data_IF_010853671405
#
_entry.id   IF_010853671405
#
_cell.length_a   1.000
_cell.length_b   1.000
_cell.length_c   1.000
_cell.angle_alpha   90.00
_cell.angle_beta   90.00
_cell.angle_gamma   90.00
#
_symmetry.space_group_name_H-M   'P 1'
#
loop_
_entity.id
_entity.type
_entity.pdbx_description
1 polymer ?
#
# COMPACT_ATOMS: atom_id res chain seq x y z
N UNK A 1 16.01 5.94 10.92
CA UNK A 1 15.63 4.30 11.28
C UNK A 1 14.09 4.72 11.77
N UNK A 2 13.71 5.75 12.44
CA UNK A 2 12.45 6.18 13.56
C UNK A 2 11.72 5.87 12.49
N UNK A 3 11.87 7.08 11.38
CA UNK A 3 10.70 6.64 10.44
C UNK A 3 10.49 5.38 9.33
N UNK A 4 11.35 4.69 8.82
CA UNK A 4 11.12 3.83 8.68
C UNK A 4 10.08 2.51 9.47
N UNK A 5 10.82 2.39 10.39
CA UNK A 5 10.15 1.72 11.10
C UNK A 5 8.68 2.27 11.72
N UNK A 6 8.21 3.18 11.74
CA UNK A 6 6.68 4.10 11.54
C UNK A 6 6.14 3.60 10.31
N UNK A 7 6.93 3.53 9.14
CA UNK A 7 6.56 3.36 7.73
C UNK A 7 5.83 1.68 8.05
N UNK A 8 6.82 0.69 8.55
CA UNK A 8 6.20 -0.65 9.02
C UNK A 8 5.29 -0.86 9.13
N UNK A 9 5.09 -0.09 11.10
CA UNK A 9 4.48 -0.09 11.72
C UNK A 9 3.30 0.22 11.51
N UNK A 10 2.78 1.50 10.74
CA UNK A 10 1.92 1.92 10.49
C UNK A 10 0.96 0.94 9.49
N UNK A 11 1.70 0.18 8.63
CA UNK A 11 1.29 -0.88 7.90
C UNK A 11 0.28 -2.46 8.66
N UNK A 12 1.10 -2.10 9.69
CA UNK A 12 0.66 -3.72 9.90
C UNK A 12 -0.78 -4.30 10.44
N UNK A 13 -1.77 -3.22 10.63
CA UNK A 13 -2.79 -3.38 11.12
C UNK A 13 -3.92 -3.90 9.95
N UNK A 14 -3.41 -3.05 8.68
CA UNK A 14 -3.72 -3.34 7.47
C UNK A 14 -3.21 -4.93 6.95
N UNK A 15 -2.17 -5.10 7.35
CA UNK A 15 -1.22 -6.72 6.81
C UNK A 15 -2.20 -7.47 7.44
N UNK A 16 -2.29 -7.57 8.59
CA UNK A 16 -2.78 -8.56 9.75
C UNK A 16 -4.07 -8.22 9.87
N UNK A 17 -4.79 -7.69 9.06
CA UNK A 17 -6.81 -7.56 9.07
C UNK A 17 -7.09 -8.85 8.45
N UNK A 18 -6.91 -9.02 6.97
CA UNK A 18 -7.43 -11.10 6.27
C UNK A 18 -7.38 -11.67 7.68
N UNK A 19 -6.27 -11.64 8.48
CA UNK A 19 -6.40 -12.99 9.64
C UNK A 19 -7.39 -12.98 10.71
N UNK A 20 -7.11 -11.62 11.37
CA UNK A 20 -7.05 -11.25 12.61
C UNK A 20 -8.85 -11.06 12.66
N UNK A 21 -9.59 -10.68 11.18
CA UNK A 21 -10.51 -10.25 11.24
C UNK A 21 -11.62 -11.49 10.74
N UNK A 22 -11.10 -12.46 9.91
CA UNK A 22 -11.79 -13.46 9.71
C UNK A 22 -11.73 -14.56 11.42
N UNK A 23 -10.32 -14.83 11.77
CA UNK A 23 -10.62 -15.09 13.25
C UNK A 23 -11.72 -14.79 13.78
N UNK A 24 -11.84 -13.68 14.07
CA UNK A 24 -12.42 -12.76 14.82
C UNK A 24 -14.03 -13.04 14.27
N UNK A 25 -14.25 -13.26 13.27
CA UNK A 25 -16.15 -13.33 12.90
C UNK A 25 -16.02 -15.14 12.98
N UNK A 26 -15.69 -15.78 12.76
CA UNK A 26 -15.95 -17.19 13.07
C UNK A 26 -15.94 -17.19 14.51
N UNK A 27 -14.77 -16.57 15.29
CA UNK A 27 -15.38 -16.65 17.03
C UNK A 27 -16.88 -16.17 17.47
N UNK A 28 -17.21 -15.74 16.55
CA UNK A 28 -18.48 -14.92 16.89
C UNK A 28 -19.45 -15.44 16.57
N UNK A 29 -19.54 -16.88 15.84
CA UNK A 29 -20.83 -17.80 15.36
C UNK A 29 -21.11 -17.60 13.92
N UNK A 30 -19.94 -16.45 13.01
CA UNK A 30 -20.32 -15.95 11.89
C UNK A 30 -19.43 -16.98 11.15
N UNK A 31 -19.28 -16.41 9.77
CA UNK A 31 -18.23 -17.25 8.89
C UNK A 31 -17.41 -16.05 8.71
N UNK A 32 -16.59 -16.93 7.84
CA UNK A 32 -15.48 -15.96 7.53
C UNK A 32 -15.51 -14.66 6.39
N UNK A 33 -16.49 -14.73 5.64
CA UNK A 33 -17.05 -13.64 5.18
C UNK A 33 -17.76 -12.69 6.22
N UNK A 34 -17.75 -12.47 6.73
CA UNK A 34 -18.44 -11.65 8.12
C UNK A 34 -16.69 -10.81 8.15
N UNK A 35 -15.40 -11.53 8.07
CA UNK A 35 -14.37 -10.74 8.26
C UNK A 35 -13.57 -10.22 7.08
N UNK A 36 -14.54 -10.73 5.78
CA UNK A 36 -14.27 -10.10 4.24
C UNK A 36 -14.78 -8.73 4.15
N UNK A 37 -16.20 -8.82 4.91
CA UNK A 37 -16.60 -7.60 4.92
C UNK A 37 -16.48 -6.57 6.19
N UNK A 38 -15.43 -6.45 7.37
CA UNK A 38 -14.72 -5.77 7.76
C UNK A 38 -13.25 -5.31 6.58
N UNK A 39 -12.82 -6.09 5.92
CA UNK A 39 -11.72 -5.61 5.31
C UNK A 39 -12.16 -5.01 4.38
N UNK A 40 -12.95 -5.13 3.46
CA UNK A 40 -13.94 -4.29 2.28
C UNK A 40 -14.41 -3.09 2.76
N UNK A 41 -14.94 -3.03 4.05
CA UNK A 41 -15.39 -1.75 4.39
C UNK A 41 -13.86 -0.58 5.02
N UNK A 42 -13.02 -1.28 5.92
CA UNK A 42 -11.82 -0.41 5.61
C UNK A 42 -11.20 0.14 5.00
N UNK A 43 -11.25 -1.03 3.99
CA UNK A 43 -10.77 -0.56 2.41
C UNK A 43 -11.44 0.34 1.88
N UNK A 44 -12.12 0.09 1.49
CA UNK A 44 -13.56 1.81 1.40
C UNK A 44 -13.49 2.75 2.02
N UNK A 45 -13.34 2.87 3.20
CA UNK A 45 -13.46 3.81 3.90
C UNK A 45 -11.63 4.71 3.74
N UNK A 46 -10.81 3.25 3.86
CA UNK A 46 -9.66 4.36 3.75
C UNK A 46 -9.76 5.13 2.32
N UNK A 47 -10.39 4.86 1.14
CA UNK A 47 -10.19 5.34 -0.23
C UNK A 47 -11.00 6.76 0.42
N UNK A 48 -12.36 6.69 0.74
CA UNK A 48 -13.24 7.82 1.31
C UNK A 48 -12.41 8.89 2.05
N UNK A 49 -11.74 8.24 2.76
CA UNK A 49 -11.26 9.26 3.82
C UNK A 49 -10.35 9.85 3.78
N UNK A 50 -9.43 9.83 2.72
CA UNK A 50 -8.01 9.53 2.10
C UNK A 50 -7.55 11.13 2.11
N UNK A 51 -8.37 11.44 1.24
CA UNK A 51 -8.48 12.99 0.72
C UNK A 51 -9.38 14.05 1.89
N UNK A 52 -10.30 13.66 2.42
CA UNK A 52 -11.24 14.60 2.78
C UNK A 52 -10.66 14.76 4.47
N UNK A 53 -9.94 13.96 5.40
CA UNK A 53 -9.30 14.55 6.14
C UNK A 53 -7.59 14.45 6.19
N UNK A 54 -7.10 14.43 5.01
CA UNK A 54 -5.87 15.26 5.04
C UNK A 54 -6.25 16.51 4.71
N UNK A 55 -7.36 17.46 4.01
CA UNK A 55 -7.75 18.28 3.75
C UNK A 55 -7.92 19.58 5.56
N UNK A 56 -9.03 18.54 5.93
CA UNK A 56 -9.27 18.84 7.57
C UNK A 56 -7.72 19.64 8.15
N UNK A 57 -6.73 18.33 8.49
CA UNK A 57 -5.48 18.52 8.86
C UNK A 57 -4.53 19.47 8.62
N UNK A 58 -4.93 20.04 7.34
CA UNK A 58 -4.15 21.69 7.11
C UNK A 58 -3.63 22.44 8.03
N UNK A 59 -4.67 22.99 8.76
CA UNK A 59 -3.92 23.89 10.08
C UNK A 59 -3.26 23.41 10.83
N UNK A 60 -2.77 22.09 11.33
CA UNK A 60 -2.22 21.23 12.40
C UNK A 60 -0.90 21.15 12.12
N UNK A 61 0.22 21.06 12.79
CA UNK A 61 1.24 20.28 12.81
C UNK A 61 0.87 18.91 12.42
N UNK A 62 1.85 19.09 10.65
CA UNK A 62 2.19 17.24 10.81
C UNK A 62 1.88 15.92 12.02
N UNK A 63 2.84 16.41 12.84
CA UNK A 63 3.39 15.45 13.69
C UNK A 63 1.94 14.79 14.71
N UNK A 64 1.32 16.50 14.76
CA UNK A 64 0.29 16.34 15.57
C UNK A 64 -1.40 15.69 15.12
N UNK A 65 -0.97 15.94 13.88
CA UNK A 65 -2.21 15.83 12.84
C UNK A 65 -2.13 14.22 12.82
N UNK A 66 -1.02 13.77 12.46
CA UNK A 66 -0.61 12.32 12.78
C UNK A 66 -0.72 11.57 13.87
N UNK A 67 -0.67 11.87 14.78
CA UNK A 67 -1.23 11.39 15.98
C UNK A 67 -2.39 11.32 16.66
N UNK A 68 -3.20 12.52 16.29
CA UNK A 68 -4.43 12.38 16.07
C UNK A 68 -4.71 10.92 15.13
N UNK A 69 -4.27 10.81 14.17
CA UNK A 69 -5.34 10.10 13.10
C UNK A 69 -4.92 8.36 13.69
N UNK A 70 -3.72 8.56 14.33
CA UNK A 70 -3.51 7.30 14.57
C UNK A 70 -3.96 7.16 16.17
N UNK A 71 -4.19 7.72 16.86
CA UNK A 71 -5.15 7.44 18.19
C UNK A 71 -6.62 7.24 18.31
N UNK A 72 -7.07 8.13 16.88
CA UNK A 72 -8.54 7.07 16.41
C UNK A 72 -8.76 6.52 15.74
N UNK A 73 -7.67 6.07 15.09
CA UNK A 73 -7.61 4.65 14.70
C UNK A 73 -7.26 3.18 15.65
N UNK A 74 -6.29 3.64 16.65
CA UNK A 74 -6.09 3.18 17.62
C UNK A 74 -7.15 2.35 19.03
N UNK A 75 -8.07 3.52 18.71
CA UNK A 75 -9.55 3.71 19.58
C UNK A 75 -10.52 2.63 18.98
N UNK A 76 -10.70 3.18 17.29
CA UNK A 76 -11.46 2.05 16.78
C UNK A 76 -10.82 0.71 16.67
N UNK A 77 -9.91 0.17 16.71
CA UNK A 77 -9.25 -1.35 16.56
C UNK A 77 -9.72 -1.84 18.35
N UNK A 78 -9.41 -0.74 19.22
CA UNK A 78 -9.56 -1.37 20.76
C UNK A 78 -11.48 -1.05 20.73
N UNK A 79 -12.13 -0.39 20.42
CA UNK A 79 -13.40 -0.48 20.39
C UNK A 79 -14.10 -2.31 19.54
N UNK A 80 -13.48 -2.18 18.25
CA UNK A 80 -13.39 -3.39 18.04
C UNK A 80 -13.15 -5.11 19.07
N UNK A 81 -11.90 -4.87 19.32
CA UNK A 81 -11.41 -5.94 20.88
C UNK A 81 -12.44 -5.72 21.83
N UNK A 82 -12.75 -4.75 22.27
CA UNK A 82 -13.60 -4.67 23.31
C UNK A 82 -15.11 -5.41 23.02
N UNK A 83 -15.38 -4.76 21.99
CA UNK A 83 -17.19 -4.76 21.39
C UNK A 83 -17.22 -6.40 21.21
N UNK A 84 -16.41 -6.82 20.64
CA UNK A 84 -16.19 -8.40 20.29
C UNK A 84 -16.21 -9.15 21.59
N UNK A 85 -15.59 -8.64 22.39
CA UNK A 85 -15.36 -9.67 23.76
C UNK A 85 -16.97 -9.26 24.68
N UNK A 86 -17.49 -8.19 24.46
CA UNK A 86 -18.85 -8.28 24.93
C UNK A 86 -20.12 -8.63 23.97
N UNK A 87 -19.69 -9.13 23.27
CA UNK A 87 -20.97 -9.88 21.95
C UNK A 87 -21.36 -8.70 20.92
N UNK A 88 -21.17 -7.65 20.75
CA UNK A 88 -20.83 -6.97 19.72
C UNK A 88 -21.73 -7.60 18.41
N UNK A 89 -22.88 -7.13 17.54
CA UNK A 89 -23.34 -7.50 16.49
C UNK A 89 -22.38 -7.53 15.26
N UNK A 90 -21.94 -8.19 14.42
CA UNK A 90 -20.91 -7.59 12.87
C UNK A 90 -21.40 -6.57 12.68
N UNK A 91 -22.28 -6.13 12.21
CA UNK A 91 -22.68 -4.76 11.58
C UNK A 91 -22.00 -4.05 12.25
N UNK A 92 -21.77 -3.51 13.65
CA UNK A 92 -21.26 -2.31 14.63
C UNK A 92 -19.53 -2.62 14.55
N UNK A 93 -18.95 -3.42 14.31
CA UNK A 93 -17.98 -4.35 14.03
C UNK A 93 -16.90 -3.76 12.47
N UNK A 94 -18.26 -4.04 11.72
CA UNK A 94 -17.92 -3.44 10.48
C UNK A 94 -17.68 -1.98 10.61
N UNK A 95 -18.83 -1.07 11.06
CA UNK A 95 -18.59 0.10 11.01
C UNK A 95 -17.73 0.39 11.95
N UNK A 96 -16.85 -0.41 12.90
CA UNK A 96 -15.74 -0.06 13.68
C UNK A 96 -14.68 0.24 12.66
N UNK A 97 -14.56 -1.08 11.67
CA UNK A 97 -13.45 -1.27 11.10
C UNK A 97 -13.20 -0.35 9.72
N UNK A 98 -14.72 -0.12 9.01
CA UNK A 98 -14.19 1.38 8.49
C UNK A 98 -14.27 2.28 9.02
N UNK A 99 -14.64 3.00 10.42
CA UNK A 99 -13.81 3.96 11.06
C UNK A 99 -12.18 3.88 11.16
N UNK A 100 -11.80 2.82 11.76
CA UNK A 100 -10.58 2.67 11.65
C UNK A 100 -9.77 2.35 10.21
N UNK A 101 -10.45 2.16 9.07
CA UNK A 101 -9.70 2.35 7.72
C UNK A 101 -9.63 3.81 7.25
N UNK A 102 -10.96 4.25 7.58
CA UNK A 102 -10.84 5.87 7.24
C UNK A 102 -10.02 6.60 7.68
N UNK A 103 -9.07 6.94 8.75
CA UNK A 103 -7.55 7.23 8.85
C UNK A 103 -6.73 7.28 8.05
N UNK A 104 -6.39 5.69 7.18
CA UNK A 104 -5.53 5.01 7.20
C UNK A 104 -4.53 5.87 5.99
N UNK A 105 -5.44 6.51 4.73
CA UNK A 105 -4.87 7.18 3.73
C UNK A 105 -4.14 8.28 3.81
N UNK A 106 -4.79 9.25 4.91
CA UNK A 106 -4.35 10.16 5.75
C UNK A 106 -3.28 10.13 6.27
N UNK A 107 -3.05 8.84 7.42
CA UNK A 107 -1.91 8.61 7.93
C UNK A 107 -0.69 8.47 7.18
N UNK A 108 -1.21 7.61 5.87
CA UNK A 108 0.23 7.01 5.15
C UNK A 108 0.77 8.65 4.91
N UNK A 109 -0.42 9.49 4.03
CA UNK A 109 0.28 10.51 3.38
C UNK A 109 1.00 11.46 4.22
N UNK A 110 0.21 11.50 5.43
CA UNK A 110 1.21 12.51 6.47
C UNK A 110 2.35 11.70 6.67
N UNK A 111 2.20 10.70 7.41
CA UNK A 111 3.48 9.96 7.62
C UNK A 111 5.07 9.94 6.60
N UNK A 112 4.73 9.78 5.06
CA UNK A 112 5.46 10.14 4.01
C UNK A 112 6.00 11.30 3.78
N UNK A 113 5.01 12.80 3.80
CA UNK A 113 5.46 13.66 4.02
C UNK A 113 6.35 14.61 5.28
N UNK A 114 6.03 14.09 6.22
CA UNK A 114 6.93 14.43 7.24
C UNK A 114 8.40 13.57 7.05
N UNK A 115 8.38 12.63 6.27
CA UNK A 115 9.77 12.08 6.22
C UNK A 115 10.52 13.33 5.58
N UNK A 116 10.14 14.16 4.81
CA UNK A 116 10.82 15.27 3.92
C UNK A 116 11.46 16.48 4.89
N UNK A 117 10.98 16.46 6.28
CA UNK A 117 11.47 16.88 7.09
C UNK A 117 12.63 16.77 8.14
N UNK A 118 12.54 15.13 8.14
CA UNK A 118 13.95 14.75 8.72
C UNK A 118 15.28 14.05 8.15
N UNK A 119 14.90 13.61 6.36
CA UNK A 119 15.52 12.86 5.42
C UNK A 119 16.28 13.79 4.26
N UNK A 120 17.82 14.40 4.55
CA UNK A 120 18.00 15.43 2.94
C UNK A 120 18.06 14.82 1.95
N UNK A 121 18.13 15.62 1.23
CA UNK A 121 17.63 15.03 -0.50
C UNK A 121 18.42 14.01 -1.32
N UNK A 122 19.91 13.83 -0.67
CA UNK A 122 20.96 12.63 -1.05
C UNK A 122 20.50 11.34 -0.14
N UNK A 123 19.39 11.75 0.94
CA UNK A 123 19.48 10.46 1.85
C UNK A 123 17.67 9.77 1.23
N UNK A 124 17.17 10.49 0.59
CA UNK A 124 15.38 9.85 0.33
C UNK A 124 15.53 8.82 -0.48
N UNK A 125 15.82 8.62 -1.23
CA UNK A 125 16.06 6.85 -1.68
C UNK A 125 16.49 5.43 -0.60
N UNK A 126 17.48 5.85 -0.20
CA UNK A 126 17.83 5.19 0.98
C UNK A 126 16.99 5.22 1.89
N UNK A 127 16.13 6.24 2.22
CA UNK A 127 15.03 6.25 3.40
C UNK A 127 13.71 5.13 2.75
N UNK A 128 13.58 5.39 1.49
CA UNK A 128 12.55 4.91 1.08
C UNK A 128 12.43 3.10 0.85
N UNK A 129 13.79 2.76 0.48
CA UNK A 129 14.35 1.48 0.05
C UNK A 129 14.00 0.87 1.63
N UNK A 130 14.41 1.12 2.49
CA UNK A 130 14.61 0.76 3.77
C UNK A 130 13.15 0.39 4.04
N UNK A 131 12.31 1.33 4.21
CA UNK A 131 11.00 1.75 4.27
C UNK A 131 10.01 0.30 3.59
N UNK A 132 10.70 0.27 2.32
CA UNK A 132 9.82 -0.81 1.40
C UNK A 132 10.23 -1.96 1.62
N UNK A 133 11.35 -2.30 2.28
CA UNK A 133 11.90 -3.71 2.76
C UNK A 133 11.22 -3.97 4.23
N UNK A 134 11.24 -3.01 4.62
CA UNK A 134 10.42 -3.22 6.45
C UNK A 134 8.91 -3.38 5.98
N UNK A 135 8.56 -2.49 5.28
CA UNK A 135 7.08 -3.23 4.78
C UNK A 135 6.82 -4.04 4.47
N UNK A 136 7.29 -4.88 3.15
CA UNK A 136 7.53 -6.10 2.63
C UNK A 136 7.52 -7.35 4.07
N UNK A 137 8.39 -7.04 4.60
CA UNK A 137 8.42 -7.82 6.12
C UNK A 137 7.58 -7.79 7.03
N UNK A 138 6.63 -6.95 7.10
CA UNK A 138 5.74 -6.45 8.01
C UNK A 138 4.36 -7.16 7.36
N UNK A 139 4.18 -7.60 5.57
CA UNK A 139 3.17 -8.42 5.13
C UNK A 139 3.11 -9.61 5.37
N UNK A 140 4.69 -9.80 5.23
CA UNK A 140 4.35 -11.27 5.99
C UNK A 140 4.54 -11.95 7.38
N UNK A 141 5.04 -10.25 7.92
CA UNK A 141 5.24 -11.22 9.69
C UNK A 141 4.01 -11.18 10.07
N UNK A 142 2.76 -10.08 9.80
CA UNK A 142 1.59 -9.33 10.50
C UNK A 142 0.52 -10.84 10.72
N UNK A 143 0.61 -11.14 9.65
CA UNK A 143 -0.54 -12.05 9.25
C UNK A 143 -0.26 -13.34 10.17
N UNK A 144 1.00 -13.63 9.85
CA UNK A 144 1.84 -14.95 11.04
C UNK A 144 1.77 -14.30 12.61
N UNK A 145 1.63 -13.32 12.78
CA UNK A 145 1.29 -12.83 14.40
C UNK A 145 -0.19 -12.90 14.64
N UNK A 146 -0.79 -12.04 13.73
CA UNK A 146 -2.36 -12.46 13.88
C UNK A 146 -2.73 -14.00 14.37
N UNK A 147 -2.56 -14.78 13.10
CA UNK A 147 -2.43 -16.28 13.56
C UNK A 147 -1.97 -16.63 14.89
N UNK A 148 -0.63 -16.13 15.26
CA UNK A 148 -0.54 -17.14 16.13
C UNK A 148 -1.19 -17.01 17.26
N UNK A 149 -1.12 -15.47 17.55
CA UNK A 149 -2.34 -14.69 18.62
C UNK A 149 -3.73 -14.81 19.21
N UNK A 150 -4.14 -15.10 17.74
CA UNK A 150 -5.80 -15.25 17.27
C UNK A 150 -5.85 -17.00 17.40
N UNK A 151 -4.98 -17.69 17.60
CA UNK A 151 -5.17 -19.14 18.07
C UNK A 151 -5.35 -19.31 19.50
N UNK A 152 -4.56 -18.10 20.06
CA UNK A 152 -4.91 -17.91 21.59
C UNK A 152 -6.45 -17.81 22.13
N UNK A 153 -6.85 -16.30 21.33
CA UNK A 153 -8.03 -15.84 21.29
C UNK A 153 -7.86 -14.82 19.80
N UNK A 154 -9.24 -14.25 19.58
CA UNK A 154 -9.32 -14.23 18.12
C UNK A 154 -9.67 -12.62 18.84
N UNK A 155 -9.47 -12.03 19.42
CA UNK A 155 -9.28 -10.55 20.24
C UNK A 155 -7.62 -9.79 20.21
N UNK A 156 -7.02 -11.15 20.48
CA UNK A 156 -5.55 -10.65 20.48
C UNK A 156 -4.95 -10.26 19.35
N UNK A 157 -5.27 -10.79 18.17
CA UNK A 157 -5.37 -10.90 16.59
C UNK A 157 -5.65 -8.66 16.77
N UNK A 158 -6.70 -8.62 16.76
CA UNK A 158 -6.81 -7.22 16.82
C UNK A 158 -6.22 -6.19 17.77
N UNK A 159 -6.19 -6.79 19.17
CA UNK A 159 -5.30 -6.15 20.03
C UNK A 159 -3.34 -5.92 19.71
N UNK A 160 -3.25 -6.80 18.68
CA UNK A 160 -1.98 -6.53 18.05
C UNK A 160 -2.26 -5.84 17.16
N UNK A 161 -3.20 -5.59 16.27
CA UNK A 161 -2.79 -4.34 15.39
C UNK A 161 -2.92 -2.85 15.93
N UNK A 162 -3.80 -2.83 17.17
CA UNK A 162 -4.08 -1.65 17.72
C UNK A 162 -2.72 -1.25 18.49
N UNK A 163 -2.25 -2.48 19.07
CA UNK A 163 -0.84 -1.86 19.51
C UNK A 163 0.25 -1.59 19.03
N UNK A 164 0.67 -2.73 17.76
CA UNK A 164 1.50 -2.19 17.00
C UNK A 164 1.26 -1.22 15.80
N UNK A 165 -0.10 -1.08 15.48
CA UNK A 165 -0.23 0.15 14.57
C UNK A 165 -0.04 1.65 15.60
N UNK A 166 0.08 1.36 16.73
CA UNK A 166 0.06 2.85 17.63
C UNK A 166 1.27 3.51 17.70
N UNK A 167 2.60 2.64 17.37
CA UNK A 167 3.99 2.39 17.94
C UNK A 167 4.07 3.90 16.62
N UNK A 168 4.05 4.32 15.77
CA UNK A 168 4.26 5.42 15.04
C UNK A 168 3.82 6.93 15.82
N UNK A 169 3.08 7.10 16.68
CA UNK A 169 2.64 7.77 17.64
C UNK A 169 3.98 8.16 18.54
N UNK A 170 4.69 7.29 19.10
CA UNK A 170 5.90 6.71 20.12
C UNK A 170 6.85 7.65 19.37
N UNK A 171 6.95 6.64 18.08
CA UNK A 171 8.34 6.72 17.31
C UNK A 171 9.14 8.65 16.89
N UNK A 172 7.79 8.98 16.43
CA UNK A 172 7.92 10.25 15.44
C UNK A 172 7.71 11.39 16.88
N UNK A 173 8.89 12.55 16.95
CA UNK A 173 9.11 13.10 17.63
C UNK A 173 8.05 14.18 17.70
N UNK A 174 7.86 14.69 18.65
CA UNK A 174 6.93 16.50 18.27
C UNK A 174 7.96 17.05 17.40
N UNK A 175 7.58 17.69 16.15
CA UNK A 175 7.92 18.47 15.51
C UNK A 175 7.72 19.83 15.67
N UNK A 176 8.67 20.79 16.05
CA UNK A 176 8.36 22.06 16.24
C UNK A 176 7.08 22.61 15.40
N UNK A 177 6.44 24.50 15.30
CA UNK A 177 5.73 24.78 14.21
C UNK A 177 6.76 24.50 12.97
N UNK A 178 5.95 23.98 12.41
CA UNK A 178 6.61 24.31 10.93
C UNK A 178 6.62 25.63 10.69
N UNK A 179 7.61 26.15 10.49
CA UNK A 179 8.00 27.42 9.56
C UNK A 179 6.98 27.18 9.10
N UNK A 180 5.94 28.66 8.74
CA UNK A 180 4.82 29.38 8.60
C UNK A 180 5.37 29.23 7.00
N UNK A 181 4.41 28.52 6.43
CA UNK A 181 4.50 28.73 4.50
C UNK A 181 4.80 30.45 4.14
N UNK A 182 5.45 30.53 3.72
CA UNK A 182 5.26 31.58 3.00
C UNK A 182 4.01 31.73 2.54
N UNK A 183 3.52 33.46 2.73
CA UNK A 183 2.50 33.85 2.21
C UNK A 183 2.38 34.46 0.58
N UNK A 184 3.05 33.95 0.44
CA UNK A 184 3.16 33.72 -1.18
C UNK A 184 1.47 33.50 -1.72
N UNK A 185 0.97 34.17 -2.19
CA UNK A 185 -0.01 34.32 -3.16
C UNK A 185 -0.16 32.11 -3.60
N UNK A 186 -1.35 31.70 -2.81
CA UNK A 186 -2.02 30.40 -2.89
C UNK A 186 -2.42 30.15 -4.29
N UNK A 187 -1.48 29.90 -5.62
CA UNK A 187 -1.25 29.09 -7.02
C UNK A 187 -2.62 28.46 -6.52
N UNK A 188 -3.63 28.78 -7.01
CA UNK A 188 -4.29 27.37 -7.28
C UNK A 188 -4.24 26.05 -8.08
N UNK A 189 -3.12 25.76 -7.90
CA UNK A 189 -2.60 24.27 -8.15
C UNK A 189 -3.10 23.38 -7.88
N UNK A 190 -3.41 22.51 -9.04
CA UNK A 190 -4.84 21.05 -8.86
C UNK A 190 -3.30 20.21 -8.96
N UNK A 191 -4.14 20.21 -7.41
CA UNK A 191 -3.58 18.26 -7.37
C UNK A 191 -3.63 17.05 -7.92
N UNK A 192 -4.68 17.16 -9.17
CA UNK A 192 -5.05 16.33 -10.27
C UNK A 192 -4.49 16.86 -11.89
N UNK A 193 -3.08 17.49 -11.57
CA UNK A 193 -2.89 17.60 -12.74
C UNK A 193 -2.37 16.16 -13.76
N UNK A 194 -2.40 16.49 -15.09
CA UNK A 194 -1.83 15.18 -15.53
C UNK A 194 -0.76 14.44 -15.43
N UNK A 195 0.58 15.05 -15.16
CA UNK A 195 1.40 14.38 -14.65
C UNK A 195 1.14 13.02 -13.14
N UNK A 196 1.09 13.83 -12.45
CA UNK A 196 0.55 13.55 -10.81
C UNK A 196 -0.63 12.26 -11.17
N UNK A 197 -1.66 12.67 -12.00
CA UNK A 197 -2.61 11.45 -12.46
C UNK A 197 -1.84 10.38 -13.14
N UNK A 198 -0.93 10.63 -13.40
CA UNK A 198 -0.29 9.35 -14.64
C UNK A 198 0.46 8.89 -13.99
N UNK A 199 1.05 9.28 -12.98
CA UNK A 199 2.35 8.35 -11.45
C UNK A 199 1.08 7.78 -10.92
N UNK A 200 -0.10 8.59 -10.43
CA UNK A 200 -1.10 7.68 -9.44
C UNK A 200 -1.70 6.24 -10.45
N UNK A 201 -1.82 7.08 -11.84
CA UNK A 201 -2.29 5.27 -12.28
C UNK A 201 -1.14 4.24 -12.76
N UNK A 202 -0.30 4.98 -12.77
CA UNK A 202 1.12 3.77 -12.34
C UNK A 202 0.90 2.76 -11.16
N UNK A 203 0.95 3.67 -10.03
CA UNK A 203 0.62 3.12 -8.92
C UNK A 203 -0.11 2.11 -8.85
N UNK A 204 -1.01 2.94 -9.37
CA UNK A 204 -3.04 1.51 -9.10
C UNK A 204 -2.39 0.69 -10.03
N UNK A 205 -2.04 0.81 -11.17
CA UNK A 205 -1.70 -0.54 -12.15
C UNK A 205 -0.76 -1.34 -11.88
N UNK A 206 0.38 -0.92 -10.80
CA UNK A 206 1.48 -1.60 -10.25
C UNK A 206 1.02 -2.42 -8.90
N UNK A 207 0.13 -1.46 -8.21
CA UNK A 207 -1.15 -2.19 -7.09
C UNK A 207 -1.78 -3.63 -7.67
N UNK A 208 -2.34 -3.48 -8.64
CA UNK A 208 -3.18 -4.76 -9.21
C UNK A 208 -1.92 -6.02 -9.53
N UNK A 209 -1.14 -5.21 -10.46
CA UNK A 209 -0.24 -6.23 -10.66
C UNK A 209 0.13 -7.29 -9.79
N UNK A 210 0.55 -6.23 -8.28
CA UNK A 210 0.91 -7.40 -7.26
C UNK A 210 -0.10 -8.23 -6.75
N UNK A 211 -1.40 -7.55 -6.29
CA UNK A 211 -2.67 -8.17 -5.89
C UNK A 211 -2.72 -9.08 -6.79
N UNK A 212 -2.93 -9.31 -8.33
CA UNK A 212 -3.24 -10.36 -9.21
C UNK A 212 -2.25 -11.96 -8.44
N UNK A 213 -1.28 -11.52 -8.09
CA UNK A 213 -0.43 -12.69 -7.97
C UNK A 213 -1.00 -12.68 -6.55
N UNK A 214 -0.80 -12.36 -5.53
CA UNK A 214 -1.09 -12.41 -4.05
C UNK A 214 -2.24 -13.05 -4.13
N UNK A 215 -3.41 -12.61 -4.51
CA UNK A 215 -4.46 -12.74 -3.72
C UNK A 215 -5.02 -14.09 -5.16
N UNK A 216 -4.67 -14.34 -6.40
CA UNK A 216 -4.62 -14.77 -7.38
C UNK A 216 -3.51 -16.05 -7.03
N UNK A 217 -3.12 -16.27 -5.76
CA UNK A 217 -2.15 -17.20 -5.53
C UNK A 217 -2.73 -18.92 -5.38
N UNK A 218 -3.78 -19.02 -5.10
CA UNK A 218 -4.46 -19.94 -4.72
C UNK A 218 -5.33 -20.66 -6.02
N UNK A 219 -5.81 -19.40 -6.53
CA UNK A 219 -6.30 -20.09 -8.48
C UNK A 219 -4.98 -20.64 -8.90
N UNK A 220 -3.95 -20.08 -8.66
CA UNK A 220 -2.71 -20.25 -9.68
C UNK A 220 -2.58 -21.75 -8.98
N UNK A 221 -2.33 -22.40 -7.93
CA UNK A 221 -1.54 -22.99 -7.44
C UNK A 221 -2.80 -24.52 -7.84
N UNK A 222 -4.23 -23.95 -7.51
CA UNK A 222 -5.09 -25.09 -8.37
C UNK A 222 -5.09 -25.17 -9.84
N UNK A 223 -4.93 -24.16 -10.57
CA UNK A 223 -5.06 -24.49 -12.05
C UNK A 223 -3.43 -25.45 -12.51
N UNK A 224 -2.53 -25.25 -11.78
CA UNK A 224 -1.45 -26.24 -12.19
C UNK A 224 -1.76 -27.27 -11.45
N UNK A 225 -2.90 -27.84 -11.00
CA UNK A 225 -3.08 -29.10 -9.83
C UNK A 225 -1.86 -29.43 -8.59
N UNK A 226 -1.64 -28.18 -7.72
CA UNK A 226 -1.64 -28.51 -6.91
C UNK A 226 -2.99 -28.07 -5.83
N UNK A 227 -2.34 -28.16 -4.65
CA UNK A 227 -2.99 -27.88 -3.60
C UNK A 227 -3.26 -26.57 -3.13
N UNK A 228 -4.23 -26.40 -2.79
CA UNK A 228 -4.14 -24.52 -1.76
C UNK A 228 -3.07 -24.13 -1.45
N UNK A 229 -2.77 -25.12 -0.42
CA UNK A 229 -1.77 -24.81 0.69
C UNK A 229 -0.41 -24.43 -0.04
N UNK A 230 -0.12 -25.20 -1.29
CA UNK A 230 1.05 -24.67 -2.26
C UNK A 230 1.00 -23.23 -3.08
N UNK A 231 -0.36 -22.30 -2.57
CA UNK A 231 -0.10 -20.89 -2.96
C UNK A 231 1.16 -20.22 -2.30
N UNK A 232 1.57 -20.33 -1.22
CA UNK A 232 3.06 -20.09 -0.88
C UNK A 232 4.16 -20.00 -2.07
N UNK A 233 4.07 -21.27 -3.33
CA UNK A 233 5.50 -20.76 -4.21
C UNK A 233 5.22 -20.08 -5.35
N UNK A 234 4.07 -19.12 -4.95
CA UNK A 234 3.81 -18.02 -5.86
C UNK A 234 4.18 -16.28 -5.08
N UNK A 235 3.58 -16.60 -3.84
CA UNK A 235 3.51 -15.22 -2.80
C UNK A 235 5.13 -15.11 -2.02
N UNK A 236 6.02 -16.20 -1.77
CA UNK A 236 6.73 -15.97 -1.61
C UNK A 236 7.82 -15.46 -2.24
N UNK A 237 8.47 -16.53 -3.72
CA UNK A 237 9.21 -15.55 -4.32
C UNK A 237 8.90 -13.94 -4.81
N UNK A 238 7.81 -13.52 -4.81
CA UNK A 238 7.37 -12.02 -4.85
C UNK A 238 8.20 -11.69 -3.78
N UNK A 239 7.80 -11.47 -2.92
CA UNK A 239 7.94 -10.77 -1.26
C UNK A 239 9.48 -11.18 -1.23
N UNK A 240 10.16 -12.39 -1.54
CA UNK A 240 11.63 -12.23 -1.22
C UNK A 240 12.45 -11.72 -2.38
N UNK A 241 12.15 -11.46 -3.39
CA UNK A 241 12.26 -10.40 -5.03
C UNK A 241 12.18 -8.97 -4.28
N UNK A 242 11.08 -8.63 -4.09
CA UNK A 242 10.56 -7.22 -3.34
C UNK A 242 11.34 -6.72 -2.40
N UNK A 243 11.89 -7.53 -1.19
CA UNK A 243 12.84 -7.84 -0.24
C UNK A 243 14.34 -6.82 -0.88
N UNK A 244 14.88 -8.08 -1.80
CA UNK A 244 16.10 -7.82 -2.45
C UNK A 244 15.79 -6.30 -3.41
N UNK A 245 14.98 -5.79 -4.00
CA UNK A 245 14.39 -5.07 -4.61
C UNK A 245 14.34 -3.24 -3.71
N UNK A 246 14.28 -3.69 -2.56
CA UNK A 246 14.03 -2.73 -1.32
C UNK A 246 15.56 -2.52 -1.04
N UNK A 247 16.75 -3.66 -0.82
CA UNK A 247 17.65 -3.21 -0.59
C UNK A 247 18.80 -2.90 -1.54
N UNK A 248 18.18 -3.46 -2.91
CA UNK A 248 18.93 -2.49 -3.84
C UNK A 248 18.74 -1.16 -4.07
N UNK A 249 17.72 -0.55 -3.77
CA UNK A 249 17.40 1.10 -3.75
C UNK A 249 18.20 1.36 -2.34
N UNK A 250 18.10 0.84 -1.32
CA UNK A 250 18.61 1.53 -0.34
C UNK A 250 20.19 1.40 -0.12
N UNK A 251 20.76 0.07 -0.66
CA UNK A 251 22.19 0.40 -1.21
C UNK A 251 22.52 1.39 -2.22
N UNK A 252 21.69 1.49 -3.48
CA UNK A 252 22.38 2.27 -4.73
C UNK A 252 21.68 3.85 -4.07
N UNK A 253 21.22 4.39 -3.34
CA UNK A 253 21.26 5.53 -2.93
C UNK A 253 20.65 6.44 -3.73
N UNK A 254 20.56 6.09 -4.99
CA UNK A 254 20.68 7.27 -6.62
C UNK A 254 19.03 7.26 -6.43
N UNK A 255 18.32 8.50 -7.28
CA UNK A 255 17.84 8.47 -8.03
C UNK A 255 17.53 8.01 -9.29
N UNK A 256 16.53 6.85 -9.71
CA UNK A 256 16.69 6.58 -11.65
C UNK A 256 16.72 7.32 -12.01
N UNK A 257 17.46 7.09 -13.28
CA UNK A 257 17.04 7.46 -14.56
C UNK A 257 15.78 7.85 -15.44
N UNK A 258 15.41 8.11 -16.14
CA UNK A 258 14.15 7.88 -16.96
C UNK A 258 14.70 6.57 -18.08
N UNK A 259 15.83 6.43 -17.81
CA UNK A 259 15.60 4.77 -18.75
C UNK A 259 15.69 3.74 -17.85
N UNK A 260 15.89 3.87 -16.83
CA UNK A 260 16.26 2.89 -15.72
C UNK A 260 14.44 2.59 -15.22
N UNK A 261 13.68 3.60 -14.92
CA UNK A 261 12.23 3.53 -14.78
C UNK A 261 11.53 3.07 -15.78
N UNK A 262 11.37 3.28 -16.95
CA UNK A 262 10.98 2.60 -18.48
C UNK A 262 11.22 1.03 -18.37
N UNK A 263 13.02 0.85 -18.04
CA UNK A 263 13.31 -0.51 -18.10
C UNK A 263 12.31 -1.23 -16.87
N UNK A 264 12.18 -0.56 -15.89
CA UNK A 264 11.37 -1.42 -14.43
C UNK A 264 10.44 -1.40 -14.92
N UNK A 265 9.40 -0.82 -15.45
CA UNK A 265 7.98 -0.84 -16.04
C UNK A 265 7.61 -1.55 -17.02
N UNK A 266 8.61 -1.84 -17.75
CA UNK A 266 8.70 -2.76 -19.09
C UNK A 266 9.45 -4.31 -18.23
N UNK A 267 9.83 -4.25 -17.19
CA UNK A 267 10.43 -5.86 -16.27
C UNK A 267 8.94 -6.47 -15.85
N UNK A 268 8.29 -5.32 -15.49
CA UNK A 268 6.80 -5.36 -14.49
C UNK A 268 6.03 -5.88 -15.58
N UNK A 269 5.79 -5.51 -16.46
CA UNK A 269 4.80 -5.84 -17.78
C UNK A 269 5.24 -7.43 -18.20
N UNK A 270 6.67 -7.37 -18.18
CA UNK A 270 6.91 -9.15 -18.78
C UNK A 270 6.70 -10.07 -18.20
N UNK A 271 6.99 -9.44 -16.02
CA UNK A 271 6.66 -10.44 -15.06
C UNK A 271 4.61 -10.81 -15.36
N UNK A 272 4.52 -9.63 -15.64
CA UNK A 272 2.88 -9.87 -15.21
C UNK A 272 2.38 -10.99 -16.69
N UNK A 273 3.10 -10.43 -17.76
CA UNK A 273 2.72 -11.16 -18.76
C UNK A 273 3.34 -12.86 -18.97
N UNK A 274 4.05 -13.20 -18.10
CA UNK A 274 4.51 -14.41 -17.68
C UNK A 274 3.99 -15.15 -17.21
N UNK A 275 3.34 -14.61 -15.90
CA UNK A 275 1.87 -15.23 -14.64
C UNK A 275 0.52 -15.27 -16.04
N UNK A 276 0.47 -14.19 -16.69
CA UNK A 276 -0.88 -14.45 -17.01
C UNK A 276 -1.14 -15.54 -18.05
N UNK A 277 0.44 -15.95 -18.93
CA UNK A 277 0.70 -16.44 -20.28
C UNK A 277 0.08 -17.97 -19.51
N UNK A 278 0.64 -18.25 -18.07
CA UNK A 278 0.08 -19.87 -17.58
C UNK A 278 1.04 -20.77 -18.36
N UNK A 279 2.21 -20.93 -18.75
CA UNK A 279 2.69 -21.80 -19.77
C UNK A 279 3.20 -23.10 -18.83
N UNK A 280 3.65 -22.63 -17.77
CA UNK A 280 4.26 -23.09 -16.64
C UNK A 280 4.30 -22.94 -15.12
N UNK A 281 4.61 -23.76 -14.13
CA UNK A 281 4.59 -23.38 -13.02
C UNK A 281 5.79 -22.14 -12.87
N UNK A 282 6.97 -22.82 -13.72
CA UNK A 282 8.63 -21.65 -13.43
C UNK A 282 8.04 -20.68 -14.20
N UNK A 283 8.00 -20.33 -15.42
CA UNK A 283 7.36 -19.35 -15.84
C UNK A 283 6.67 -17.98 -15.22
N UNK A 284 5.41 -18.77 -14.56
CA UNK A 284 4.95 -18.28 -13.33
C UNK A 284 5.37 -17.78 -12.22
N UNK A 285 6.33 -18.85 -11.84
CA UNK A 285 7.44 -18.15 -10.94
C UNK A 285 8.22 -16.92 -10.90
N UNK A 286 8.91 -17.00 -12.17
CA UNK A 286 10.02 -16.45 -12.69
C UNK A 286 8.83 -14.90 -13.17
N UNK A 287 7.70 -15.12 -13.19
CA UNK A 287 7.17 -13.68 -13.73
C UNK A 287 7.15 -12.92 -12.05
N UNK A 288 6.66 -13.38 -11.36
CA UNK A 288 6.57 -13.29 -9.98
C UNK A 288 7.77 -12.47 -8.98
N UNK A 289 8.55 -13.35 -9.06
CA UNK A 289 9.88 -13.04 -9.44
C UNK A 289 10.22 -11.24 -9.64
N UNK A 290 10.19 -11.58 -11.37
CA UNK A 290 10.59 -10.31 -12.11
C UNK A 290 9.07 -9.12 -11.76
N UNK A 291 8.01 -9.30 -10.97
CA UNK A 291 7.21 -8.35 -10.74
C UNK A 291 7.83 -7.95 -9.39
N UNK A 292 8.47 -8.72 -8.28
CA UNK A 292 8.48 -8.47 -6.88
C UNK A 292 10.32 -7.52 -7.08
N UNK A 293 10.99 -8.02 -7.61
CA UNK A 293 12.29 -7.20 -7.67
C UNK A 293 12.22 -5.66 -8.45
N UNK A 294 11.23 -5.11 -8.90
CA UNK A 294 11.13 -3.43 -9.59
C UNK A 294 9.99 -3.27 -8.78
N UNK A 295 9.65 -4.11 -7.92
CA UNK A 295 8.19 -3.42 -7.51
C UNK A 295 8.62 -2.38 -6.06
N UNK A 296 9.59 -2.57 -5.26
CA UNK A 296 10.20 -1.17 -4.29
C UNK A 296 11.36 -0.40 -5.10
N UNK A 297 11.56 -0.38 -5.92
CA UNK A 297 12.33 0.42 -6.92
C UNK A 297 11.13 1.71 -7.58
N UNK A 298 10.52 0.74 -8.13
CA UNK A 298 8.97 1.57 -8.68
C UNK A 298 8.24 2.25 -7.84
N UNK A 299 7.87 1.73 -6.74
CA UNK A 299 7.89 2.44 -5.58
C UNK A 299 8.23 3.65 -5.56
N UNK A 300 9.33 3.69 -4.66
CA UNK A 300 10.33 4.35 -4.25
C UNK A 300 10.38 6.04 -5.54
N UNK A 301 10.11 5.20 -6.81
CA UNK A 301 10.01 6.55 -8.06
C UNK A 301 9.39 7.08 -7.83
N UNK A 302 8.00 6.27 -7.48
CA UNK A 302 6.17 7.20 -8.13
C UNK A 302 6.84 8.34 -6.51
N UNK A 303 6.95 7.80 -5.32
CA UNK A 303 6.99 8.48 -4.32
C UNK A 303 7.98 9.39 -4.15
N UNK A 304 9.20 9.95 -4.95
CA UNK A 304 10.39 10.59 -5.20
C UNK A 304 9.73 11.67 -6.63
N UNK A 305 8.78 11.13 -7.72
CA UNK A 305 8.73 12.37 -8.71
C UNK A 305 7.11 12.35 -8.40
N UNK A 306 6.02 12.12 -6.88
CA UNK A 306 5.06 12.70 -6.80
C UNK A 306 5.70 13.67 -5.46
N UNK A 307 6.38 13.61 -4.84
CA UNK A 307 7.25 14.99 -4.09
C UNK A 307 7.48 16.26 -4.95
N UNK A 308 8.32 15.85 -5.76
CA UNK A 308 8.22 17.11 -7.20
C UNK A 308 7.60 17.69 -7.73
N UNK A 309 6.33 16.78 -7.71
CA UNK A 309 5.70 17.27 -8.73
C UNK A 309 4.72 17.78 -7.74
N UNK A 310 4.24 17.36 -6.49
CA UNK A 310 3.59 18.39 -5.75
C UNK A 310 3.69 19.52 -5.16
N UNK A 311 2.96 20.30 -4.57
CA UNK A 311 3.43 21.68 -3.73
C UNK A 311 3.34 21.50 -2.50
N UNK A 312 4.32 22.65 -2.19
CA UNK A 312 5.06 21.75 -0.27
C UNK A 312 3.68 21.48 0.30
N UNK A 313 2.84 22.37 0.61
CA UNK A 313 1.67 22.54 1.42
C UNK A 313 0.59 21.83 0.84
N UNK A 314 0.65 20.52 -0.20
CA UNK A 314 -0.26 19.80 -0.28
C UNK A 314 0.70 18.37 -0.58
N UNK A 315 1.34 17.90 -0.68
CA UNK A 315 2.23 16.66 -0.50
C UNK A 315 1.40 15.89 0.55
N UNK A 316 1.00 16.53 1.78
CA UNK A 316 0.51 15.09 2.42
C UNK A 316 -0.88 14.53 1.93
N UNK A 317 -1.70 15.32 0.79
CA UNK A 317 -2.80 15.25 -0.16
C UNK A 317 -2.31 14.38 -1.06
N UNK A 318 -1.32 14.58 -1.76
CA UNK A 318 -0.70 13.69 -3.08
C UNK A 318 -0.46 12.04 -2.59
N UNK A 319 0.49 12.30 -1.49
CA UNK A 319 1.17 10.84 -1.00
C UNK A 319 -0.41 9.84 -0.08
N UNK A 320 -1.74 11.03 0.44
CA UNK A 320 -2.95 10.01 0.65
C UNK A 320 -3.70 9.61 -0.64
N UNK A 321 -3.37 10.55 -1.79
CA UNK A 321 -3.88 9.63 -3.18
C UNK A 321 -2.77 8.80 -3.66
N UNK A 322 -1.73 8.97 -3.61
CA UNK A 322 -1.07 7.63 -3.59
C UNK A 322 -1.03 6.00 -2.82
N UNK A 323 -1.48 6.54 -1.90
CA UNK A 323 -1.86 5.40 -0.94
C UNK A 323 -3.29 4.88 -1.96
N UNK A 324 -4.51 5.66 -1.79
CA UNK A 324 -5.46 5.28 -2.32
C UNK A 324 -5.55 4.79 -3.59
N UNK A 325 -4.42 5.22 -4.61
CA UNK A 325 -4.71 4.71 -6.19
C UNK A 325 -4.14 3.01 -6.12
N UNK A 326 -3.07 2.64 -5.04
CA UNK A 326 -2.71 1.61 -5.03
C UNK A 326 -3.61 0.57 -4.38
N UNK A 327 -4.50 1.20 -3.26
CA UNK A 327 -5.92 0.34 -2.95
C UNK A 327 -6.97 0.31 -4.37
N UNK A 328 -7.25 1.51 -4.75
CA UNK A 328 -8.23 1.12 -5.52
C UNK A 328 -7.70 0.02 -7.27
N UNK A 329 -5.93 -0.24 -6.89
CA UNK A 329 -5.43 -0.93 -7.97
C UNK A 329 -5.91 -3.10 -7.14
N UNK A 330 -5.65 -2.78 -6.13
CA UNK A 330 -5.85 -4.20 -5.09
C UNK A 330 -7.58 -4.46 -5.68
N UNK A 331 -8.48 -3.47 -5.02
CA UNK A 331 -9.86 -3.31 -5.88
C UNK A 331 -10.17 -3.97 -7.13
N UNK A 332 -9.73 -3.71 -7.61
CA UNK A 332 -9.70 -4.04 -9.48
C UNK A 332 -9.00 -5.00 -9.93
N UNK A 333 -8.05 -5.72 -9.10
CA UNK A 333 -7.55 -6.79 -9.02
C UNK A 333 -8.37 -7.83 -8.54
N UNK A 334 -8.90 -7.74 -6.81
CA UNK A 334 -9.57 -8.37 -6.30
C UNK A 334 -11.36 -8.47 -7.31
N UNK A 335 -12.05 -7.70 -8.14
CA UNK A 335 -13.11 -7.34 -8.45
C UNK A 335 -13.06 -8.71 -9.99
N UNK A 336 -11.46 -8.26 -10.83
CA UNK A 336 -11.32 -9.14 -11.89
C UNK A 336 -11.13 -10.79 -11.60
N UNK A 337 -10.32 -10.87 -10.94
CA UNK A 337 -10.57 -12.10 -10.58
C UNK A 337 -11.68 -13.22 -9.60
N UNK A 338 -12.37 -12.21 -9.25
CA UNK A 338 -13.76 -12.75 -8.59
C UNK A 338 -15.03 -13.12 -9.86
N UNK A 339 -14.93 -11.89 -11.00
CA UNK A 339 -16.11 -11.60 -11.90
C UNK A 339 -15.69 -12.57 -13.29
N UNK A 340 -14.36 -12.94 -13.40
CA UNK A 340 -13.37 -13.62 -14.69
C UNK A 340 -12.97 -14.27 -14.29
N UNK A 341 -12.46 -15.84 -15.44
CA UNK A 341 -11.93 -16.69 -15.38
C UNK A 341 -10.31 -15.74 -14.82
N UNK A 342 -9.27 -16.99 -14.33
CA UNK A 342 -8.23 -16.66 -13.92
C UNK A 342 -7.00 -16.32 -15.18
N UNK A 343 -7.29 -16.51 -16.38
CA UNK A 343 -6.64 -16.48 -17.43
C UNK A 343 -6.85 -14.59 -18.09
N UNK A 344 -8.24 -14.63 -17.99
CA UNK A 344 -8.96 -13.66 -18.43
C UNK A 344 -8.54 -12.09 -17.86
N UNK A 345 -8.73 -12.66 -16.05
CA UNK A 345 -8.20 -11.40 -15.01
C UNK A 345 -6.86 -10.93 -15.14
N UNK A 346 -5.55 -11.89 -15.15
CA UNK A 346 -4.50 -11.79 -15.15
C UNK A 346 -4.16 -11.57 -16.16
N UNK A 347 -5.13 -11.13 -17.62
CA UNK A 347 -4.62 -10.70 -19.08
C UNK A 347 -4.76 -8.84 -19.07
N UNK A 348 -6.23 -9.14 -18.27
CA UNK A 348 -6.41 -7.54 -18.32
C UNK A 348 -5.99 -6.73 -17.22
N UNK A 349 -5.25 -7.33 -16.17
CA UNK A 349 -4.39 -6.58 -15.23
C UNK A 349 -3.12 -6.04 -16.16
N UNK A 350 -2.49 -7.49 -16.48
CA UNK A 350 -1.41 -7.00 -17.50
C UNK A 350 -1.63 -6.15 -18.57
N UNK A 351 -2.64 -5.83 -19.33
CA UNK A 351 -3.64 -4.72 -20.34
C UNK A 351 -3.49 -3.51 -19.54
N UNK A 352 -3.79 -3.44 -18.17
CA UNK A 352 -3.97 -2.28 -17.41
C UNK A 352 -2.44 -1.46 -17.08
N UNK A 353 -1.66 -2.69 -17.19
CA UNK A 353 0.22 -2.38 -16.18
C UNK A 353 0.87 -1.84 -17.82
N UNK A 354 0.87 -2.66 -18.82
CA UNK A 354 0.41 -1.95 -20.43
C UNK A 354 0.78 -0.62 -20.78
N UNK A 355 -0.76 -0.53 -20.12
CA UNK A 355 -1.28 1.07 -20.89
C UNK A 355 -0.83 2.42 -20.46
N UNK A 356 -0.12 1.70 -19.20
CA UNK A 356 0.63 2.67 -18.09
C UNK A 356 1.83 2.85 -18.25
N UNK A 357 2.73 2.15 -18.53
CA UNK A 357 3.42 1.58 -19.20
C UNK A 357 3.94 2.55 -20.70
N UNK A 358 2.84 2.63 -21.74
CA UNK A 358 2.80 3.21 -23.09
C UNK A 358 2.56 4.30 -22.45
N UNK A 359 1.72 5.30 -21.52
CA UNK A 359 1.29 6.19 -21.14
C UNK A 359 2.57 6.87 -20.92
N UNK A 360 3.47 6.47 -19.66
CA UNK A 360 4.49 6.91 -19.61
C UNK A 360 5.69 7.02 -20.33
N UNK A 361 5.52 6.51 -21.38
CA UNK A 361 6.38 6.31 -22.63
C UNK A 361 5.98 7.95 -23.29
N UNK A 362 5.07 7.48 -24.22
CA UNK A 362 4.54 8.81 -24.55
C UNK A 362 4.62 10.18 -24.18
N UNK A 363 4.16 10.34 -22.62
CA UNK A 363 4.13 11.54 -21.71
C UNK A 363 5.65 12.15 -22.12
N UNK A 364 6.87 11.28 -22.24
CA UNK A 364 8.44 11.28 -22.09
C UNK A 364 8.95 11.71 -23.40
N UNK A 365 7.89 11.34 -24.90
CA UNK A 365 8.27 12.10 -25.70
C UNK A 365 8.03 12.99 -26.13
N UNK A 366 6.85 13.44 -25.64
CA UNK A 366 6.21 15.14 -25.78
C UNK A 366 7.23 16.24 -24.81
N UNK A 367 7.59 15.65 -23.47
CA UNK A 367 8.49 16.26 -23.11
C UNK A 367 9.80 16.66 -23.41
N UNK A 368 10.29 16.35 -24.67
CA UNK A 368 11.41 16.71 -25.41
C UNK A 368 11.12 17.70 -26.76
N UNK A 369 10.05 17.82 -27.05
CA UNK A 369 10.19 18.91 -27.59
C UNK A 369 10.32 20.59 -27.77
N UNK A 370 11.64 21.10 -27.99
CA UNK A 370 11.96 22.24 -27.70
C UNK A 370 11.26 22.94 -27.45
N UNK A 371 10.39 24.30 -26.59
CA UNK A 371 9.76 25.13 -27.26
C UNK A 371 10.66 25.91 -27.81
N UNK A 372 11.03 26.67 -29.47
CA UNK A 372 11.85 27.41 -29.76
C UNK A 372 11.20 28.66 -29.53
#
# INVERSE_FOLDING_TARGET
MRWAASSATLGFPQAAAPVAFALLAVSLGGEASGGAAMILAMTLAQVAGALPLTRLGRGLPMATFLKLLLAARTAALVAIALGAAFGLSLPWLIALAAAAGLVNGAAAGTLRAVLNQFAPVSGMSRALGIAATLNELTFVAAPVVASGLGSVSPVFGVVAMAAVGALPALLIPNLGPAARPDESPREKTSILSPPILLWLACTAAGGATVAAIEIGAVALALAFGYQPALAILFTVPLCLASVAGGIWVSVRNRRPSRRTVMAQLLVMCAGSALAAAGLSVAATLVGAVLIGLVLAPLATHYSLILDTLAPPHRRPEVFALMRTANACGVILASALLTAASLPAALLAITGVMVAATVAVGVAGVRGRVPHR
#
